data_IF_828539636226
#
_entry.id   IF_828539636226
#
_cell.length_a   1.000
_cell.length_b   1.000
_cell.length_c   1.000
_cell.angle_alpha   90.00
_cell.angle_beta   90.00
_cell.angle_gamma   90.00
#
_symmetry.space_group_name_H-M   'P 1'
#
loop_
_entity.id
_entity.type
_entity.pdbx_description
1 polymer ?
#
# COMPACT_ATOMS: atom_id res chain seq x y z
N UNK A 1 -24.73 -6.18 49.27
CA UNK A 1 -23.45 -5.65 48.84
C UNK A 1 -23.70 -5.11 47.08
N UNK A 2 -24.23 -4.43 46.90
CA UNK A 2 -24.63 -4.11 45.07
C UNK A 2 -23.04 -3.91 44.46
N UNK A 3 -22.45 -5.16 43.79
CA UNK A 3 -21.37 -4.69 43.06
C UNK A 3 -22.18 -3.91 41.78
N UNK A 4 -21.45 -3.06 41.60
CA UNK A 4 -21.54 -2.34 40.21
C UNK A 4 -20.63 -3.08 39.29
N UNK A 5 -21.12 -3.93 37.68
CA UNK A 5 -20.93 -4.61 36.70
C UNK A 5 -19.93 -3.35 36.16
N UNK A 6 -19.10 -2.85 36.23
CA UNK A 6 -18.23 -2.23 35.30
C UNK A 6 -18.39 -3.11 33.71
N UNK A 7 -18.91 -2.34 32.80
CA UNK A 7 -19.09 -2.54 31.62
C UNK A 7 -17.62 -2.62 30.94
N UNK A 8 -16.68 -3.34 30.78
CA UNK A 8 -15.42 -2.92 29.60
C UNK A 8 -15.76 -2.03 28.55
N UNK A 9 -16.03 -0.73 28.51
CA UNK A 9 -15.85 0.13 26.95
C UNK A 9 -15.31 -0.95 25.75
N UNK A 10 -15.67 -0.93 25.12
CA UNK A 10 -15.47 -1.17 24.05
C UNK A 10 -14.56 -0.68 23.36
N UNK A 11 -12.95 -1.12 23.26
CA UNK A 11 -11.80 -0.76 22.65
C UNK A 11 -12.15 0.03 20.94
N UNK A 12 -12.02 0.92 20.76
CA UNK A 12 -11.86 1.44 19.47
C UNK A 12 -11.16 1.15 18.73
N UNK A 13 -11.36 0.66 17.27
CA UNK A 13 -10.22 -0.28 16.28
C UNK A 13 -9.92 0.94 15.10
N UNK A 14 -9.09 1.45 14.72
CA UNK A 14 -8.57 1.69 13.67
C UNK A 14 -8.26 1.19 12.40
N UNK A 15 -8.14 1.51 11.22
CA UNK A 15 -7.79 -0.05 10.16
C UNK A 15 -7.87 1.41 8.85
N UNK A 16 -6.20 1.08 8.16
CA UNK A 16 -5.70 1.85 6.99
C UNK A 16 -6.41 0.99 5.55
N UNK A 17 -7.04 1.71 4.81
CA UNK A 17 -7.00 0.99 3.49
C UNK A 17 -6.46 1.69 2.23
N UNK A 18 -6.36 1.46 1.07
CA UNK A 18 -6.20 1.99 0.12
C UNK A 18 -4.22 2.08 0.03
N UNK A 19 -3.73 1.48 0.93
CA UNK A 19 -2.36 1.46 1.12
C UNK A 19 -2.13 -0.64 1.57
N UNK A 20 -1.62 -0.90 0.53
CA UNK A 20 -1.68 -2.36 1.02
C UNK A 20 0.08 -2.49 1.51
N UNK A 21 0.14 -3.57 2.43
CA UNK A 21 1.63 -3.77 2.77
C UNK A 21 2.13 -4.10 2.10
N UNK A 22 3.52 -3.57 1.67
CA UNK A 22 4.73 -3.55 1.03
C UNK A 22 4.30 -2.87 -0.17
N UNK A 23 3.06 -2.18 -0.90
CA UNK A 23 3.18 -1.42 -1.61
C UNK A 23 4.08 -0.53 -2.15
N UNK A 24 4.23 -0.68 -3.29
CA UNK A 24 5.32 0.85 -3.64
C UNK A 24 4.38 1.57 -4.38
N UNK A 25 4.93 3.16 -3.52
CA UNK A 25 3.59 4.66 -3.98
C UNK A 25 4.99 4.86 -5.02
N UNK A 26 3.79 4.66 -6.83
CA UNK A 26 4.76 5.57 -7.38
C UNK A 26 3.92 6.87 -7.84
N UNK A 27 2.85 6.96 -7.44
CA UNK A 27 2.03 8.16 -7.68
C UNK A 27 1.22 8.46 -6.44
N UNK A 28 0.48 9.65 -6.71
CA UNK A 28 -0.02 10.27 -4.93
C UNK A 28 -1.48 9.22 -5.06
N UNK A 29 -1.48 8.74 -3.67
CA UNK A 29 -2.60 7.13 -3.47
C UNK A 29 -3.07 8.12 -2.20
N UNK A 30 -4.36 7.62 -2.66
CA UNK A 30 -5.62 8.41 -1.18
C UNK A 30 -6.14 7.33 -0.14
N UNK A 31 -5.38 7.19 0.46
CA UNK A 31 -5.27 6.42 2.04
C UNK A 31 -6.50 6.60 2.84
N UNK A 32 -6.91 5.71 3.69
CA UNK A 32 -8.75 6.16 4.33
C UNK A 32 -7.99 5.03 5.54
N UNK A 33 -9.08 6.15 6.87
CA UNK A 33 -8.80 5.50 7.89
C UNK A 33 -10.40 5.13 8.43
N UNK A 34 -10.47 3.85 8.66
CA UNK A 34 -12.07 3.83 9.49
C UNK A 34 -11.84 3.08 10.37
N UNK A 35 -12.52 3.76 11.63
CA UNK A 35 -12.55 3.97 13.20
C UNK A 35 -13.88 3.09 13.57
N UNK A 36 -14.09 1.88 14.25
CA UNK A 36 -14.71 1.69 15.03
C UNK A 36 -15.37 2.40 16.14
N UNK A 37 -16.79 2.22 16.84
CA UNK A 37 -17.40 3.34 17.52
C UNK A 37 -17.05 4.50 17.62
N UNK A 38 -17.30 5.70 16.09
CA UNK A 38 -16.91 6.74 16.01
C UNK A 38 -17.34 7.66 16.83
N UNK A 39 -18.37 7.68 17.65
CA UNK A 39 -19.23 8.39 18.73
C UNK A 39 -18.20 8.35 19.81
N UNK A 40 -16.93 7.67 20.15
CA UNK A 40 -16.60 7.62 21.50
C UNK A 40 -15.26 8.12 21.28
N UNK A 41 -14.61 7.82 20.24
CA UNK A 41 -12.86 8.67 19.65
C UNK A 41 -12.78 10.08 19.41
N UNK A 42 -12.01 10.17 20.42
CA UNK A 42 -11.91 12.06 20.22
C UNK A 42 -11.18 12.42 19.27
N UNK A 43 -9.85 11.79 19.10
CA UNK A 43 -8.94 11.67 17.77
C UNK A 43 -8.77 10.51 17.38
N UNK A 44 -8.21 10.93 16.23
CA UNK A 44 -7.65 9.79 14.57
C UNK A 44 -6.70 10.46 14.11
N UNK A 45 -5.36 10.08 14.10
CA UNK A 45 -4.49 10.30 13.16
C UNK A 45 -3.92 9.39 12.50
N UNK A 46 -3.24 9.86 11.39
CA UNK A 46 -2.39 8.91 10.48
C UNK A 46 -1.05 9.57 10.84
N UNK A 47 0.16 8.52 11.23
CA UNK A 47 1.52 8.17 11.24
C UNK A 47 1.68 8.09 10.55
N UNK A 48 3.05 8.66 9.21
CA UNK A 48 4.13 8.38 8.91
C UNK A 48 5.17 8.67 9.18
N UNK A 49 5.78 7.55 9.71
CA UNK A 49 7.25 7.12 10.19
C UNK A 49 7.39 8.08 11.60
N UNK A 50 6.16 8.18 12.54
CA UNK A 50 5.84 9.01 13.61
C UNK A 50 5.03 10.25 12.86
N UNK A 51 5.50 10.67 12.01
CA UNK A 51 4.94 12.14 11.92
C UNK A 51 3.38 12.02 11.40
N UNK A 52 2.78 12.87 11.98
CA UNK A 52 1.09 13.20 11.60
C UNK A 52 1.08 13.83 10.10
N UNK A 53 0.14 12.95 9.62
CA UNK A 53 -0.40 13.20 7.92
C UNK A 53 -1.84 13.81 7.66
N UNK A 54 -2.00 15.02 7.34
CA UNK A 54 -3.04 15.57 7.95
C UNK A 54 -4.48 14.69 7.08
N UNK A 55 -5.50 14.92 7.69
CA UNK A 55 -6.78 13.65 7.52
C UNK A 55 -7.77 14.58 6.95
N UNK A 56 -8.37 14.80 5.62
CA UNK A 56 -9.64 15.36 5.09
C UNK A 56 -11.17 14.35 5.31
N UNK A 57 -11.73 14.72 4.69
CA UNK A 57 -13.16 13.76 4.73
C UNK A 57 -13.41 13.78 3.26
N UNK A 58 -13.08 12.71 2.89
CA UNK A 58 -13.77 12.44 1.21
C UNK A 58 -14.96 12.81 0.82
N UNK A 59 -15.20 12.30 -0.66
CA UNK A 59 -16.83 12.32 -1.16
C UNK A 59 -17.60 11.43 -0.31
N UNK A 60 -16.93 10.16 -0.33
CA UNK A 60 -17.97 9.21 0.83
C UNK A 60 -18.46 9.03 2.35
N UNK A 61 -17.19 10.34 3.30
CA UNK A 61 -17.87 10.76 4.44
C UNK A 61 -16.56 10.35 5.22
N UNK A 62 -15.69 9.72 4.28
CA UNK A 62 -14.53 8.80 5.30
C UNK A 62 -13.36 9.60 5.58
N UNK A 63 -12.33 9.59 6.63
CA UNK A 63 -11.23 10.18 6.92
C UNK A 63 -10.30 9.57 6.12
N UNK A 64 -9.39 10.67 4.86
CA UNK A 64 -8.70 10.24 3.90
C UNK A 64 -7.57 11.11 4.34
N UNK A 65 -6.10 10.76 3.62
CA UNK A 65 -4.94 11.43 3.38
C UNK A 65 -4.70 11.16 2.10
N UNK A 66 -3.94 11.80 0.97
CA UNK A 66 -3.39 11.85 0.04
C UNK A 66 -2.03 11.67 0.26
N UNK A 67 -1.19 10.67 0.21
CA UNK A 67 0.45 10.26 0.32
C UNK A 67 0.62 10.49 -1.18
N UNK A 68 1.74 11.59 -1.19
CA UNK A 68 2.65 11.68 -2.56
C UNK A 68 3.59 11.45 -2.26
N UNK A 69 4.57 10.33 -2.92
CA UNK A 69 5.46 9.90 -2.87
C UNK A 69 7.02 10.88 -3.30
N UNK A 70 6.67 11.74 -3.90
CA UNK A 70 7.23 13.08 -4.40
C UNK A 70 7.71 14.08 -2.92
N UNK A 71 6.52 13.95 -1.63
CA UNK A 71 6.65 14.38 -0.47
C UNK A 71 7.61 13.33 0.32
N UNK A 72 8.00 12.19 0.20
CA UNK A 72 8.60 11.50 0.90
C UNK A 72 9.97 10.86 0.77
N UNK A 73 10.46 10.98 1.69
CA UNK A 73 12.01 9.97 1.38
C UNK A 73 11.81 9.48 0.52
N UNK A 74 12.79 8.96 -0.46
CA UNK A 74 13.01 7.77 -1.27
C UNK A 74 13.32 6.61 -0.18
N UNK A 75 12.39 5.60 -0.47
CA UNK A 75 12.55 4.10 0.40
C UNK A 75 11.56 3.45 1.26
N UNK A 76 11.52 2.66 1.71
CA UNK A 76 10.81 2.30 3.16
C UNK A 76 10.16 3.00 3.87
N UNK A 77 9.18 3.03 4.20
CA UNK A 77 8.23 3.84 5.05
C UNK A 77 7.21 2.83 6.01
N UNK A 78 6.55 3.59 7.21
CA UNK A 78 5.73 2.61 8.05
C UNK A 78 4.47 4.15 8.10
N UNK A 79 3.63 3.63 7.82
CA UNK A 79 2.31 4.33 8.09
C UNK A 79 1.50 3.50 9.36
N UNK A 80 0.77 4.38 10.43
CA UNK A 80 0.04 3.61 11.72
C UNK A 80 -1.10 4.47 12.13
N UNK A 81 -2.05 4.18 11.98
CA UNK A 81 -3.09 4.92 12.67
C UNK A 81 -3.40 4.99 13.76
N UNK A 82 -3.56 6.28 15.02
CA UNK A 82 -3.58 5.59 16.33
C UNK A 82 -4.74 6.53 16.29
N UNK A 83 -5.65 6.24 17.10
CA UNK A 83 -7.32 6.64 17.66
C UNK A 83 -7.17 6.95 19.27
N UNK A 84 -7.28 7.96 19.80
CA UNK A 84 -7.78 8.14 21.33
C UNK A 84 -8.77 8.32 21.49
N UNK A 85 -9.36 8.11 23.11
CA UNK A 85 -10.89 8.30 23.67
C UNK A 85 -10.50 8.46 25.46
N UNK A 86 -11.29 8.87 25.55
CA UNK A 86 -11.52 8.61 27.19
C UNK A 86 -12.68 7.45 27.94
N UNK A 87 -12.13 6.50 28.56
CA UNK A 87 -13.18 5.76 29.41
C UNK A 87 -12.96 5.82 30.91
N UNK A 88 -13.69 5.98 31.81
CA UNK A 88 -14.21 5.79 33.09
C UNK A 88 -13.07 7.08 33.58
N UNK A 89 -13.14 8.77 32.84
CA UNK A 89 -11.99 9.68 33.04
C UNK A 89 -10.84 9.44 32.84
N UNK A 90 -9.99 7.87 32.41
CA UNK A 90 -9.29 7.72 31.82
C UNK A 90 -8.62 8.04 30.51
N UNK A 91 -7.44 8.78 29.57
CA UNK A 91 -7.10 8.82 28.54
C UNK A 91 -6.75 7.33 28.18
N UNK A 92 -7.51 6.92 27.02
CA UNK A 92 -6.77 6.02 26.42
C UNK A 92 -6.21 5.92 24.47
N UNK A 93 -5.76 5.33 24.32
CA UNK A 93 -5.33 5.25 23.11
C UNK A 93 -4.91 3.53 22.03
N UNK A 94 -5.42 3.46 21.09
CA UNK A 94 -5.31 2.63 20.48
C UNK A 94 -4.20 2.53 18.70
N UNK A 95 -3.12 2.18 18.64
CA UNK A 95 -2.54 1.85 17.54
C UNK A 95 -2.80 0.63 16.89
N UNK A 96 -3.17 0.58 15.36
CA UNK A 96 -3.11 -0.33 14.52
C UNK A 96 -2.54 -0.66 14.08
N UNK A 97 -2.64 -1.89 13.73
CA UNK A 97 -1.06 -2.61 12.55
C UNK A 97 -0.40 -1.77 11.60
N UNK A 98 0.82 -1.65 11.79
CA UNK A 98 1.59 -0.98 10.76
C UNK A 98 1.59 -1.71 9.55
N UNK A 99 1.40 -0.56 8.15
CA UNK A 99 1.57 -0.96 6.89
C UNK A 99 2.52 -0.33 6.39
N UNK A 100 3.54 -1.32 6.13
CA UNK A 100 4.55 -0.95 5.53
C UNK A 100 4.92 -0.69 3.98
N UNK A 101 5.53 -0.08 3.53
CA UNK A 101 4.98 0.37 1.96
C UNK A 101 6.58 1.56 1.64
N UNK A 102 6.99 1.25 0.29
CA UNK A 102 8.09 1.84 -0.52
C UNK A 102 7.87 3.04 -1.15
N UNK A 103 8.26 4.30 -0.65
CA UNK A 103 8.19 5.84 -1.74
C UNK A 103 9.22 5.28 -3.04
N UNK A 104 8.88 5.54 -4.33
CA UNK A 104 9.51 5.25 -5.82
C UNK A 104 10.57 6.42 -5.71
N UNK A 105 11.19 6.51 -5.80
CA UNK A 105 12.86 7.54 -5.88
C UNK A 105 12.32 8.73 -6.82
N UNK A 106 11.21 8.54 -7.98
CA UNK A 106 11.33 9.14 -9.26
C UNK A 106 10.00 9.08 -9.75
N UNK A 107 9.20 10.12 -9.86
CA UNK A 107 8.13 9.85 -10.57
C UNK A 107 7.06 8.90 -10.15
N UNK A 108 5.97 8.84 -11.43
CA UNK A 108 4.77 8.56 -11.49
C UNK A 108 5.36 6.67 -11.81
N UNK A 109 5.12 5.78 -11.55
CA UNK A 109 5.71 4.38 -12.33
C UNK A 109 5.21 4.05 -13.47
N UNK A 110 6.18 4.52 -14.53
CA UNK A 110 5.21 4.25 -15.90
C UNK A 110 5.82 3.34 -16.82
N UNK A 111 5.57 2.77 -18.10
CA UNK A 111 5.91 1.45 -18.92
C UNK A 111 7.40 2.08 -18.83
N UNK A 112 7.57 3.15 -19.48
CA UNK A 112 9.36 3.62 -20.10
C UNK A 112 9.85 3.48 -19.31
N UNK A 113 9.96 4.18 -17.94
CA UNK A 113 10.92 4.59 -16.88
C UNK A 113 11.03 3.50 -16.04
N UNK A 114 10.01 2.55 -15.36
CA UNK A 114 10.32 1.49 -14.96
C UNK A 114 9.30 0.15 -15.27
N UNK A 115 8.66 -0.25 -16.20
CA UNK A 115 8.54 -1.49 -16.82
C UNK A 115 9.16 -2.12 -17.62
N UNK A 116 9.18 -1.17 -18.79
CA UNK A 116 10.34 -1.42 -19.86
C UNK A 116 12.31 -1.71 -19.66
N UNK A 117 12.72 -0.90 -18.80
CA UNK A 117 14.01 -1.54 -18.09
C UNK A 117 13.87 -2.87 -17.42
N UNK A 118 12.79 -2.92 -16.40
CA UNK A 118 12.75 -4.25 -15.91
C UNK A 118 12.43 -5.55 -16.94
N UNK A 119 11.62 -5.44 -18.16
CA UNK A 119 11.19 -6.68 -18.84
C UNK A 119 12.49 -6.58 -19.79
N UNK A 120 13.04 -5.66 -20.09
CA UNK A 120 14.63 -5.96 -20.88
C UNK A 120 15.64 -6.69 -20.01
N UNK A 121 16.03 -6.57 -18.99
CA UNK A 121 16.75 -7.07 -17.82
C UNK A 121 16.22 -8.05 -17.37
N UNK A 122 15.31 -8.56 -17.31
CA UNK A 122 14.70 -10.11 -16.80
C UNK A 122 13.71 -11.34 -17.28
N UNK A 123 13.14 -10.65 -18.14
CA UNK A 123 12.01 -11.07 -18.99
C UNK A 123 12.13 -11.18 -20.14
N UNK A 124 13.01 -10.39 -21.10
CA UNK A 124 13.09 -10.30 -23.09
C UNK A 124 13.62 -11.62 -23.23
N UNK A 125 14.86 -11.82 -22.69
CA UNK A 125 15.88 -12.98 -23.06
C UNK A 125 14.63 -14.47 -23.49
N UNK A 126 13.72 -14.64 -22.56
CA UNK A 126 12.84 -15.75 -23.00
C UNK A 126 11.24 -15.67 -23.66
N UNK A 127 11.00 -14.18 -23.19
CA UNK A 127 9.68 -13.52 -23.63
C UNK A 127 9.26 -12.85 -24.63
N UNK A 128 10.54 -12.42 -25.58
CA UNK A 128 10.40 -11.82 -26.66
C UNK A 128 9.99 -12.40 -28.10
N UNK A 129 10.54 -13.79 -28.09
CA UNK A 129 9.92 -14.30 -29.12
C UNK A 129 10.25 -16.03 -28.79
N UNK A 130 10.97 -16.16 -27.17
CA UNK A 130 11.62 -17.57 -27.42
C UNK A 130 10.01 -18.90 -26.49
N UNK A 131 9.37 -18.15 -25.74
CA UNK A 131 8.22 -19.02 -25.19
C UNK A 131 6.62 -18.87 -26.15
N UNK A 132 5.87 -19.62 -25.36
CA UNK A 132 4.37 -19.61 -25.66
C UNK A 132 3.73 -18.54 -24.90
N UNK A 133 4.20 -17.31 -23.61
CA UNK A 133 4.05 -16.19 -23.36
C UNK A 133 4.63 -14.97 -23.81
N UNK A 134 4.20 -14.29 -25.50
CA UNK A 134 5.15 -13.37 -25.84
C UNK A 134 4.78 -11.67 -25.23
N UNK A 135 5.82 -11.34 -24.27
CA UNK A 135 5.96 -10.33 -23.47
C UNK A 135 6.80 -9.24 -24.04
N UNK A 136 6.97 -9.07 -26.02
CA UNK A 136 7.90 -8.29 -26.39
C UNK A 136 7.67 -6.58 -26.36
N UNK A 137 6.51 -6.70 -25.89
CA UNK A 137 5.96 -4.77 -25.92
C UNK A 137 5.17 -4.87 -24.72
N UNK A 138 4.77 -3.47 -24.49
CA UNK A 138 3.82 -2.27 -23.49
C UNK A 138 2.48 -3.53 -23.65
N UNK A 139 1.88 -3.68 -24.95
CA UNK A 139 0.56 -4.01 -25.30
C UNK A 139 0.42 -5.60 -25.12
N UNK A 140 1.36 -6.44 -25.41
CA UNK A 140 1.87 -7.80 -24.33
C UNK A 140 1.72 -7.66 -22.80
N UNK A 141 2.28 -6.87 -22.61
CA UNK A 141 2.48 -7.20 -20.92
C UNK A 141 1.17 -6.05 -20.62
N UNK A 142 0.14 -5.77 -20.90
CA UNK A 142 -0.67 -4.92 -20.82
C UNK A 142 -1.93 -6.49 -20.68
N UNK A 143 -2.12 -6.62 -21.47
CA UNK A 143 -2.95 -8.33 -21.31
C UNK A 143 -2.44 -9.30 -20.84
N UNK A 144 -1.37 -9.44 -20.49
CA UNK A 144 -0.47 -10.92 -19.87
C UNK A 144 -0.22 -10.24 -17.79
N UNK A 145 -0.56 -8.70 -17.87
CA UNK A 145 0.18 -8.40 -16.70
C UNK A 145 -0.29 -9.43 -15.03
N UNK A 146 -1.87 -9.85 -15.36
CA UNK A 146 -2.53 -10.59 -14.18
C UNK A 146 -1.78 -12.13 -14.02
N UNK A 147 -1.00 -12.48 -15.10
CA UNK A 147 -0.59 -14.18 -15.13
C UNK A 147 1.15 -13.60 -14.82
N UNK A 148 1.70 -12.51 -15.05
CA UNK A 148 3.34 -12.27 -14.75
C UNK A 148 3.34 -11.92 -13.38
N UNK A 149 2.07 -11.26 -12.55
CA UNK A 149 2.38 -11.25 -11.42
C UNK A 149 2.00 -12.35 -10.75
N UNK A 150 0.94 -13.18 -11.27
CA UNK A 150 1.18 -14.57 -10.56
C UNK A 150 1.92 -15.30 -10.37
N UNK A 151 2.96 -15.52 -11.54
CA UNK A 151 3.96 -16.37 -11.55
C UNK A 151 5.15 -15.52 -11.24
N UNK A 152 5.69 -14.47 -10.83
CA UNK A 152 6.44 -13.98 -10.05
C UNK A 152 6.20 -14.16 -8.66
N UNK A 153 5.01 -13.56 -8.17
CA UNK A 153 4.41 -13.74 -6.90
C UNK A 153 5.03 -15.59 -6.10
N UNK A 154 4.64 -15.89 -6.80
CA UNK A 154 4.84 -17.36 -6.93
C UNK A 154 6.83 -18.03 -6.82
N UNK A 155 7.18 -17.17 -7.06
CA UNK A 155 8.28 -17.19 -7.54
C UNK A 155 8.88 -18.18 -8.67
N UNK A 156 7.99 -18.80 -9.52
CA UNK A 156 8.17 -19.25 -10.82
C UNK A 156 8.74 -18.81 -11.72
N UNK A 157 9.24 -17.40 -11.73
CA UNK A 157 9.65 -16.87 -12.66
C UNK A 157 10.83 -15.63 -12.07
N UNK A 158 11.81 -15.29 -12.52
CA UNK A 158 12.78 -15.88 -13.81
C UNK A 158 13.04 -17.54 -13.45
N UNK A 159 12.94 -18.24 -14.96
CA UNK A 159 13.16 -19.71 -14.40
C UNK A 159 14.86 -19.85 -14.41
N UNK A 160 15.37 -20.14 -13.67
CA UNK A 160 17.11 -20.66 -13.28
C UNK A 160 17.87 -19.63 -12.72
N UNK A 161 16.92 -18.36 -12.31
CA UNK A 161 17.59 -17.06 -11.83
C UNK A 161 16.81 -17.11 -10.40
N UNK A 162 16.73 -16.34 -9.66
CA UNK A 162 17.16 -15.52 -8.39
C UNK A 162 15.44 -14.96 -8.87
N UNK A 163 14.60 -15.44 -7.87
CA UNK A 163 13.15 -14.85 -7.48
C UNK A 163 12.67 -13.21 -7.51
N UNK A 164 12.24 -12.21 -8.44
CA UNK A 164 11.97 -11.01 -8.18
C UNK A 164 11.95 -10.52 -6.60
N UNK A 165 12.58 -9.58 -6.23
CA UNK A 165 12.30 -9.10 -5.15
C UNK A 165 11.01 -8.45 -4.80
N UNK A 166 10.45 -8.23 -3.58
CA UNK A 166 9.52 -7.65 -3.36
C UNK A 166 8.82 -6.08 -3.84
N UNK A 167 9.69 -5.28 -3.77
CA UNK A 167 9.71 -4.12 -4.28
C UNK A 167 9.96 -3.98 -5.81
N UNK A 168 10.36 -5.00 -6.62
CA UNK A 168 10.41 -5.38 -8.30
C UNK A 168 9.10 -5.53 -8.32
N UNK A 169 8.42 -6.62 -7.79
CA UNK A 169 7.62 -6.99 -7.63
C UNK A 169 5.82 -6.08 -7.69
N UNK A 170 6.48 -5.28 -6.78
CA UNK A 170 5.75 -3.74 -6.36
C UNK A 170 5.90 -2.95 -7.44
N UNK A 171 6.67 -2.76 -8.29
CA UNK A 171 6.67 -2.04 -9.76
C UNK A 171 5.76 -2.26 -10.53
N UNK A 172 5.55 -3.84 -10.79
CA UNK A 172 4.89 -4.25 -11.90
C UNK A 172 3.14 -4.17 -11.42
N UNK A 173 3.03 -4.37 -10.45
CA UNK A 173 1.62 -3.83 -9.23
C UNK A 173 1.11 -2.80 -9.64
N UNK A 174 2.41 -1.44 -9.13
CA UNK A 174 1.46 -0.20 -9.27
C UNK A 174 1.45 0.27 -10.40
N UNK A 175 1.96 -0.48 -11.98
CA UNK A 175 1.35 0.00 -13.01
C UNK A 175 0.64 -0.53 -13.42
N UNK A 176 0.34 -1.98 -12.68
CA UNK A 176 -1.31 -2.31 -13.16
C UNK A 176 -2.24 -1.42 -12.51
N UNK A 177 -1.99 -1.31 -11.49
CA UNK A 177 -3.07 -0.65 -10.57
C UNK A 177 -3.18 0.80 -11.09
N UNK A 178 -2.29 1.18 -11.76
CA UNK A 178 -2.65 2.88 -12.08
C UNK A 178 -2.70 2.70 -13.05
N UNK A 179 -3.78 2.02 -14.08
CA UNK A 179 -4.18 1.68 -15.31
C UNK A 179 -2.86 2.11 -16.65
N UNK A 180 -2.00 1.17 -15.89
CA UNK A 180 -0.60 0.78 -16.83
C UNK A 180 -0.22 2.58 -17.94
N UNK A 181 0.22 3.30 -17.04
CA UNK A 181 0.69 4.96 -17.29
C UNK A 181 1.96 4.76 -18.26
#
# INVERSE_FOLDING_TARGET
>A
ASGVARRAAAVPVALISGLADGAVLGAPTTVRVDVSHPRVVESVELLVDGRAVALGIDSTGLRAALLDPSALEAGEHEAVVRATWTSDGEPLAFEGTPVRFTAAASGPITWLDNVEPLHRARCAICHDNGTETILADRDAWVVNVDRILTEVEAARMPLGGDPLDEATIGVIRTWRDTDFP
#
